data_IF_264859947802
#
_entry.id   IF_264859947802
#
_cell.length_a   1.000
_cell.length_b   1.000
_cell.length_c   1.000
_cell.angle_alpha   90.00
_cell.angle_beta   90.00
_cell.angle_gamma   90.00
#
_symmetry.space_group_name_H-M   'P 1'
#
loop_
_entity.id
_entity.type
_entity.pdbx_description
1 polymer ?
#
# COMPACT_ATOMS: atom_id res chain seq x y z
N UNK A 1 4.91 4.40 -0.08
CA UNK A 1 3.98 3.58 -0.06
C UNK A 1 4.19 2.87 1.21
N UNK A 2 2.78 2.14 1.11
CA UNK A 2 2.97 1.61 3.01
C UNK A 2 1.89 0.29 2.22
N UNK A 3 1.94 -1.19 2.64
CA UNK A 3 1.15 -1.83 2.52
C UNK A 3 0.55 -2.69 3.26
N UNK A 4 1.32 -2.62 4.66
CA UNK A 4 1.00 -3.20 5.93
C UNK A 4 -0.19 -2.31 7.03
N UNK A 5 -0.31 -1.36 7.24
CA UNK A 5 -1.08 -0.20 7.32
C UNK A 5 -0.50 0.61 8.62
N UNK A 6 0.94 -0.12 9.13
CA UNK A 6 1.79 0.03 10.01
C UNK A 6 1.32 1.07 10.67
N UNK A 7 1.67 2.71 10.21
CA UNK A 7 1.56 3.65 10.39
C UNK A 7 0.30 4.33 11.08
N UNK A 8 -1.02 3.78 10.06
CA UNK A 8 -2.49 4.98 10.19
C UNK A 8 -3.59 4.06 10.68
N UNK A 9 -2.86 2.40 10.50
CA UNK A 9 -3.49 1.47 11.04
C UNK A 9 -5.32 1.34 10.05
N UNK A 10 -5.33 1.90 8.79
CA UNK A 10 -6.53 2.32 8.58
C UNK A 10 -5.95 1.56 7.21
N UNK A 11 -6.27 0.26 6.78
CA UNK A 11 -7.05 -0.66 5.55
C UNK A 11 -5.54 -0.79 4.38
N UNK A 12 -4.55 -0.71 5.04
CA UNK A 12 -3.23 -1.22 4.10
C UNK A 12 -2.96 -0.63 3.03
N UNK A 13 -2.44 -1.09 1.76
CA UNK A 13 -2.39 -1.32 0.73
C UNK A 13 -2.44 -0.43 0.02
N UNK A 14 -2.15 0.94 0.85
CA UNK A 14 -2.56 2.67 0.50
C UNK A 14 -1.54 2.61 -1.15
N UNK A 15 -0.74 2.55 -1.52
CA UNK A 15 0.22 2.65 -2.76
C UNK A 15 -0.72 2.01 -3.75
N UNK A 16 -1.31 0.98 -3.80
CA UNK A 16 -1.78 -0.34 -4.81
C UNK A 16 -3.10 0.07 -4.87
N UNK A 17 -4.07 0.80 -4.07
CA UNK A 17 -5.02 1.59 -3.71
C UNK A 17 -5.37 2.80 -4.29
N UNK A 18 -4.41 3.63 -4.28
CA UNK A 18 -3.82 4.85 -5.49
C UNK A 18 -3.75 4.92 -6.45
N UNK A 19 -3.31 3.96 -7.15
CA UNK A 19 -3.11 3.02 -8.48
C UNK A 19 -4.44 2.85 -8.79
N UNK A 20 -5.19 2.01 -8.10
CA UNK A 20 -6.36 1.36 -8.67
C UNK A 20 -7.35 2.45 -8.88
N UNK A 21 -7.25 4.13 -8.55
CA UNK A 21 -8.19 4.71 -8.23
C UNK A 21 -9.06 4.69 -7.01
N UNK A 22 -8.39 3.96 -5.88
CA UNK A 22 -9.99 3.48 -4.39
C UNK A 22 -8.95 4.59 -3.52
N UNK A 23 -8.48 5.50 -3.41
CA UNK A 23 -8.41 6.70 -2.14
C UNK A 23 -9.40 7.45 -2.55
N UNK A 24 -9.74 7.50 -1.09
CA UNK A 24 -10.29 8.61 -1.18
C UNK A 24 -10.41 9.92 -0.19
N UNK A 25 -10.88 11.06 0.62
CA UNK A 25 -10.48 11.93 1.26
C UNK A 25 -10.40 11.52 2.43
N UNK A 26 -11.27 10.46 2.84
CA UNK A 26 -11.07 10.12 4.33
C UNK A 26 -9.95 9.73 4.59
N UNK A 27 -9.71 8.69 3.96
CA UNK A 27 -8.08 7.95 3.64
C UNK A 27 -6.86 8.61 4.10
N UNK A 28 -7.26 10.13 3.33
CA UNK A 28 -5.90 11.01 3.50
C UNK A 28 -6.23 11.74 5.02
N UNK A 29 -7.56 12.11 5.25
CA UNK A 29 -7.47 12.84 6.89
C UNK A 29 -6.64 11.29 7.68
N UNK A 30 -7.29 10.42 7.90
CA UNK A 30 -6.77 9.60 8.81
C UNK A 30 -5.77 10.09 9.58
N UNK A 31 -5.75 9.95 10.73
CA UNK A 31 -4.47 10.53 11.83
C UNK A 31 -3.33 8.94 12.20
N UNK A 32 -2.06 9.48 12.47
CA UNK A 32 -1.32 8.54 13.05
C UNK A 32 -1.36 9.32 14.33
N UNK A 33 -0.40 7.75 14.96
CA UNK A 33 -0.21 7.94 16.52
C UNK A 33 0.60 9.40 17.21
N UNK A 34 0.68 10.35 16.15
CA UNK A 34 1.33 11.43 16.14
C UNK A 34 0.47 12.78 16.42
N UNK A 35 -0.84 12.15 15.79
CA UNK A 35 -2.20 13.05 15.16
C UNK A 35 -1.75 13.53 13.87
N UNK A 36 -0.88 13.33 13.29
CA UNK A 36 -0.87 13.92 12.28
C UNK A 36 -1.35 13.15 11.06
N UNK A 37 -2.21 14.05 10.20
CA UNK A 37 -3.03 13.66 9.30
C UNK A 37 -2.08 13.00 8.06
N UNK A 38 -2.32 11.63 7.15
CA UNK A 38 -1.81 11.19 5.93
C UNK A 38 -1.39 12.32 4.95
N UNK A 39 -2.15 13.14 4.82
CA UNK A 39 -1.93 14.27 3.69
C UNK A 39 -0.66 15.21 4.08
N UNK A 40 -0.55 15.57 5.50
CA UNK A 40 0.63 16.59 6.18
C UNK A 40 1.79 15.52 5.75
N UNK A 41 1.35 14.03 6.57
CA UNK A 41 2.79 13.53 6.34
C UNK A 41 2.96 13.12 4.93
N UNK A 42 2.28 13.14 4.18
CA UNK A 42 2.75 12.69 3.01
C UNK A 42 2.96 14.47 2.14
N UNK A 43 3.07 15.21 2.39
CA UNK A 43 3.47 16.37 2.41
C UNK A 43 5.58 16.96 2.65
N UNK A 44 5.10 16.37 3.87
CA UNK A 44 6.60 16.31 4.95
C UNK A 44 7.67 15.22 4.16
N UNK A 45 6.69 14.54 3.43
CA UNK A 45 7.83 13.63 2.36
C UNK A 45 8.01 14.33 1.06
N UNK A 46 7.59 15.22 1.10
CA UNK A 46 7.71 16.08 -0.45
C UNK A 46 6.67 15.04 -1.52
N UNK A 47 6.22 14.82 -0.90
CA UNK A 47 4.98 14.43 -2.18
C UNK A 47 3.85 15.56 -2.08
N UNK A 48 3.16 15.39 -3.33
CA UNK A 48 1.61 16.12 -3.27
C UNK A 48 0.75 15.41 -3.38
N UNK A 49 -0.31 15.27 -2.27
CA UNK A 49 -1.42 14.59 -2.43
C UNK A 49 -2.88 15.21 -2.99
N UNK A 50 -2.58 16.25 -3.43
CA UNK A 50 -3.66 16.90 -4.23
C UNK A 50 -3.65 16.78 -5.16
N UNK A 51 -2.15 16.17 -5.42
CA UNK A 51 -2.71 15.25 -7.18
C UNK A 51 -2.60 13.88 -6.92
N UNK A 52 -3.00 13.17 -5.93
CA UNK A 52 -3.10 11.83 -6.04
C UNK A 52 -3.88 10.99 -7.14
N UNK A 53 -4.35 11.60 -7.83
CA UNK A 53 -5.01 11.10 -9.10
C UNK A 53 -4.18 11.13 -10.07
N UNK A 54 -3.32 11.65 -9.61
CA UNK A 54 -1.94 11.19 -10.91
C UNK A 54 -1.54 9.97 -10.64
N UNK A 55 -1.29 8.88 -9.59
CA UNK A 55 -0.95 7.77 -9.55
C UNK A 55 -1.63 6.95 -9.89
N UNK A 56 -2.96 7.06 -10.37
CA UNK A 56 -4.00 5.99 -10.99
C UNK A 56 -3.67 5.22 -12.41
N UNK A 57 -3.89 4.08 -12.38
CA UNK A 57 -3.13 3.37 -14.18
C UNK A 57 -4.50 2.77 -14.86
N UNK A 58 -4.53 3.12 -15.99
CA UNK A 58 -4.76 2.55 -16.67
C UNK A 58 -5.39 0.87 -16.55
N UNK A 59 -5.70 0.08 -16.33
CA UNK A 59 -5.98 -1.36 -16.16
C UNK A 59 -5.56 -1.66 -17.62
N UNK A 60 -5.53 -1.29 -18.42
CA UNK A 60 -5.53 -1.75 -20.29
C UNK A 60 -3.87 -1.54 -20.25
N UNK A 61 -3.30 -0.46 -19.78
CA UNK A 61 -1.71 -0.90 -19.56
C UNK A 61 -0.60 -1.83 -18.86
N UNK A 62 -1.61 -2.67 -17.89
CA UNK A 62 -0.93 -3.85 -17.27
C UNK A 62 -1.74 -5.14 -17.97
N UNK A 63 -0.83 -5.32 -18.20
CA UNK A 63 -1.01 -6.99 -19.16
C UNK A 63 -1.35 -7.75 -17.58
N UNK A 64 -0.57 -8.04 -16.71
CA UNK A 64 -0.42 -8.73 -15.62
C UNK A 64 0.32 -8.00 -14.10
N UNK A 65 -0.22 -9.14 -13.29
CA UNK A 65 0.15 -8.29 -12.17
C UNK A 65 0.51 -9.50 -11.22
N UNK A 66 1.97 -9.83 -10.83
CA UNK A 66 2.80 -11.04 -10.12
C UNK A 66 3.03 -11.22 -8.70
N UNK A 67 2.66 -11.16 -7.93
CA UNK A 67 2.94 -10.83 -6.48
C UNK A 67 3.71 -11.82 -6.13
N UNK A 68 4.89 -11.75 -5.83
CA UNK A 68 5.40 -13.55 -4.83
C UNK A 68 6.13 -12.92 -3.42
N UNK A 69 5.44 -13.51 -2.65
CA UNK A 69 5.32 -13.29 -1.35
C UNK A 69 5.99 -14.40 -0.78
N UNK A 70 7.12 -14.50 0.77
CA UNK A 70 6.66 -15.01 2.13
C UNK A 70 5.66 -15.94 2.25
N UNK A 71 5.18 -17.44 2.64
CA UNK A 71 4.55 -17.77 3.19
C UNK A 71 3.52 -17.37 4.22
N UNK A 72 4.51 -16.52 4.98
CA UNK A 72 3.95 -15.92 6.37
C UNK A 72 3.20 -17.29 7.45
N UNK A 73 3.74 -18.39 6.99
CA UNK A 73 2.92 -19.60 8.45
C UNK A 73 4.05 -20.83 7.86
N UNK A 74 3.99 -21.64 8.55
CA UNK A 74 4.20 -22.59 8.91
C UNK A 74 4.85 -23.97 7.76
N UNK A 75 3.75 -24.45 6.91
CA UNK A 75 3.22 -25.06 6.03
C UNK A 75 4.76 -25.67 5.55
N UNK A 76 5.55 -24.98 4.57
CA UNK A 76 6.50 -25.15 3.50
C UNK A 76 7.62 -25.52 4.44
N UNK A 77 7.48 -25.00 5.18
CA UNK A 77 8.36 -25.39 6.91
C UNK A 77 8.28 -27.11 7.25
N UNK A 78 6.82 -27.04 7.90
CA UNK A 78 6.59 -28.38 8.11
C UNK A 78 6.57 -29.57 6.97
N UNK A 79 6.31 -29.30 5.64
CA UNK A 79 6.43 -30.10 4.61
C UNK A 79 7.69 -30.37 3.97
N UNK A 80 8.59 -29.56 4.26
CA UNK A 80 10.08 -29.56 4.11
C UNK A 80 10.03 -29.43 2.77
N UNK A 81 9.41 -28.85 2.09
CA UNK A 81 9.37 -27.85 0.86
C UNK A 81 10.33 -26.76 0.90
N UNK A 82 12.07 -27.13 0.01
CA UNK A 82 12.40 -25.50 -0.48
C UNK A 82 11.60 -24.30 -1.13
N UNK A 83 11.34 -23.38 -0.61
CA UNK A 83 11.28 -22.20 -1.34
C UNK A 83 12.72 -21.09 -1.50
N UNK A 84 12.88 -20.93 -3.00
CA UNK A 84 14.07 -20.15 -3.26
C UNK A 84 15.58 -21.06 -3.25
N UNK A 85 16.18 -20.84 -4.21
CA UNK A 85 17.52 -21.43 -4.88
C UNK A 85 18.26 -20.34 -3.86
#
# INVERSE_FOLDING_TARGET
CEEEGSRFQSGGVFGSRAMAGKITSEDLAVRDQNGMTRFEVLKQFGLDPDNIHEAVRDSSEIALYLEMHIEQGPVLAQKNIPVGI
#
